data_IF_829228950179
#
_entry.id   IF_829228950179
#
_cell.length_a   1.000
_cell.length_b   1.000
_cell.length_c   1.000
_cell.angle_alpha   90.00
_cell.angle_beta   90.00
_cell.angle_gamma   90.00
#
_symmetry.space_group_name_H-M   'P 1'
#
loop_
_entity.id
_entity.type
_entity.pdbx_description
1 polymer ?
#
# COMPACT_ATOMS: atom_id res chain seq x y z
N UNK A 1 5.08 -18.41 6.56
CA UNK A 1 4.26 -17.35 6.06
C UNK A 1 4.15 -16.47 7.22
N UNK A 2 5.31 -15.98 8.19
CA UNK A 2 5.19 -15.16 9.38
C UNK A 2 6.37 -13.93 9.26
N UNK A 3 7.33 -14.56 8.45
CA UNK A 3 8.59 -13.51 8.48
C UNK A 3 8.53 -11.98 7.77
N UNK A 4 7.63 -11.99 6.50
CA UNK A 4 7.31 -10.59 6.18
C UNK A 4 6.40 -9.49 6.57
N UNK A 5 5.45 -10.38 7.71
CA UNK A 5 4.21 -9.45 8.10
C UNK A 5 5.26 -8.58 8.93
N UNK A 6 5.94 -9.36 9.84
CA UNK A 6 6.72 -8.68 11.00
C UNK A 6 7.72 -7.73 10.27
N UNK A 7 8.55 -7.80 9.57
CA UNK A 7 9.50 -7.28 8.68
C UNK A 7 8.97 -5.24 8.33
N UNK A 8 7.30 -5.72 7.31
CA UNK A 8 6.74 -4.83 7.32
C UNK A 8 5.78 -3.43 8.61
N UNK A 9 5.42 -3.97 9.53
CA UNK A 9 5.21 -3.67 10.82
C UNK A 9 6.41 -2.59 11.53
N UNK A 10 7.22 -3.42 11.60
CA UNK A 10 8.24 -2.70 12.17
C UNK A 10 8.81 -1.86 11.39
N UNK A 11 8.91 -1.58 9.58
CA UNK A 11 9.51 -1.07 9.02
C UNK A 11 8.66 0.52 8.59
N UNK A 12 7.47 0.62 8.55
CA UNK A 12 7.24 1.81 8.38
C UNK A 12 7.52 3.11 9.45
N UNK A 13 7.55 2.68 10.50
CA UNK A 13 7.91 4.13 11.41
C UNK A 13 9.53 4.67 11.26
N UNK A 14 10.59 3.45 10.94
CA UNK A 14 11.77 3.61 11.14
C UNK A 14 12.78 3.80 9.97
N UNK A 15 11.91 3.15 8.58
CA UNK A 15 12.39 3.30 7.35
C UNK A 15 12.12 4.82 6.56
N UNK A 16 11.06 5.34 7.14
CA UNK A 16 10.30 6.61 6.78
C UNK A 16 11.27 7.84 7.25
N UNK A 17 12.11 7.95 7.79
CA UNK A 17 13.01 8.82 8.50
C UNK A 17 14.52 8.58 7.33
N UNK A 18 14.77 7.44 6.66
CA UNK A 18 16.04 7.25 6.19
C UNK A 18 15.79 7.46 4.48
N UNK A 19 15.07 6.96 4.33
CA UNK A 19 14.29 6.96 2.55
C UNK A 19 13.86 8.09 2.35
N UNK A 20 13.75 9.03 2.84
CA UNK A 20 13.28 10.57 2.13
C UNK A 20 13.96 11.36 1.43
N UNK A 21 15.03 11.10 1.02
CA UNK A 21 16.01 11.61 0.15
C UNK A 21 15.34 11.08 -1.34
N UNK A 22 14.94 12.30 -2.42
CA UNK A 22 14.25 11.81 -3.73
C UNK A 22 15.10 10.93 -4.57
N UNK A 23 16.46 10.78 -4.07
CA UNK A 23 17.27 9.85 -5.61
C UNK A 23 16.38 8.24 -5.16
N UNK A 24 15.52 7.86 -3.95
CA UNK A 24 15.43 6.43 -3.61
C UNK A 24 13.65 6.59 -3.62
N UNK A 25 13.31 7.28 -3.81
CA UNK A 25 11.74 7.40 -3.35
C UNK A 25 11.09 6.92 -4.66
N UNK A 26 11.07 6.51 -5.63
CA UNK A 26 10.56 6.15 -7.12
C UNK A 26 10.84 4.61 -6.90
N UNK A 27 12.17 3.78 -6.72
CA UNK A 27 12.08 2.86 -6.33
C UNK A 27 11.52 2.25 -5.65
N UNK A 28 11.58 2.53 -3.96
CA UNK A 28 10.69 2.05 -2.93
C UNK A 28 9.12 2.26 -3.07
N UNK A 29 8.43 2.99 -3.95
CA UNK A 29 6.95 2.98 -4.33
C UNK A 29 6.87 1.81 -5.10
N UNK A 30 7.83 1.85 -6.15
CA UNK A 30 7.59 0.24 -7.17
C UNK A 30 8.00 -0.69 -6.46
N UNK A 31 8.41 -0.89 -5.44
CA UNK A 31 8.24 -1.93 -4.69
C UNK A 31 7.15 -2.32 -3.62
N UNK A 32 6.80 -1.50 -2.99
CA UNK A 32 5.59 -1.07 -1.86
C UNK A 32 4.27 -1.46 -2.90
N UNK A 33 4.43 -1.36 -4.05
CA UNK A 33 3.07 -1.16 -5.44
C UNK A 33 2.99 -2.85 -5.43
N UNK A 34 4.09 -3.16 -5.96
CA UNK A 34 4.40 -4.27 -6.32
C UNK A 34 3.65 -5.28 -5.74
N UNK A 35 4.47 -5.66 -4.52
CA UNK A 35 4.28 -6.22 -3.26
C UNK A 35 2.73 -5.89 -2.99
N UNK A 36 1.82 -5.19 -2.82
CA UNK A 36 0.72 -5.04 -2.47
C UNK A 36 0.06 -5.01 -3.50
N UNK A 37 -0.25 -5.37 -4.59
CA UNK A 37 -0.84 -6.19 -6.00
C UNK A 37 -0.59 -7.24 -5.46
N UNK A 38 0.29 -8.20 -5.09
CA UNK A 38 0.43 -9.42 -5.05
C UNK A 38 -0.31 -9.98 -3.81
N UNK A 39 -0.14 -8.86 -2.90
CA UNK A 39 -0.80 -9.28 -1.28
C UNK A 39 -2.47 -9.12 -1.53
N UNK A 40 -2.75 -8.49 -2.58
CA UNK A 40 -4.29 -7.97 -2.26
C UNK A 40 -4.82 -9.22 -2.95
N UNK A 41 -3.95 -9.82 -4.48
CA UNK A 41 -4.40 -10.93 -5.32
C UNK A 41 -4.52 -12.01 -4.05
N UNK A 42 -3.44 -12.38 -3.21
CA UNK A 42 -3.48 -13.45 -2.83
C UNK A 42 -4.37 -13.71 -1.37
N UNK A 43 -4.96 -12.20 -1.09
CA UNK A 43 -5.51 -12.12 0.51
C UNK A 43 -6.62 -11.80 0.04
N UNK A 44 -7.61 -12.04 1.01
CA UNK A 44 -9.25 -12.05 1.03
C UNK A 44 -9.50 -11.61 2.63
N UNK A 45 -10.73 -10.86 2.59
CA UNK A 45 -10.82 -10.30 4.13
C UNK A 45 -10.93 -9.29 4.49
N UNK A 46 -11.66 -8.28 5.54
CA UNK A 46 -11.99 -7.42 5.94
C UNK A 46 -10.21 -6.59 6.58
N UNK A 47 -9.50 -7.81 7.85
CA UNK A 47 -8.80 -7.35 8.31
C UNK A 47 -7.23 -7.24 7.05
N UNK A 48 -7.57 -8.01 5.83
CA UNK A 48 -6.56 -7.65 5.17
C UNK A 48 -6.75 -6.40 4.21
N UNK A 49 -7.92 -5.97 3.63
CA UNK A 49 -7.99 -4.63 3.32
C UNK A 49 -7.55 -3.69 4.51
N UNK A 50 -8.01 -3.63 5.69
CA UNK A 50 -7.42 -2.94 6.30
C UNK A 50 -6.03 -2.70 6.79
N UNK A 51 -5.28 -3.94 6.40
CA UNK A 51 -3.89 -3.51 6.20
C UNK A 51 -3.40 -3.04 5.02
N UNK A 52 -3.95 -3.35 3.73
CA UNK A 52 -3.86 -2.25 2.43
C UNK A 52 -3.81 -0.79 2.52
N UNK A 53 -4.98 -0.44 3.12
CA UNK A 53 -5.15 0.89 2.91
C UNK A 53 -4.14 1.67 4.75
N UNK A 54 -3.96 0.77 5.59
CA UNK A 54 -2.76 1.22 6.44
C UNK A 54 -1.69 1.64 5.48
N UNK A 55 -1.15 0.76 4.78
CA UNK A 55 0.04 0.75 3.91
C UNK A 55 0.07 2.05 2.83
N UNK A 56 -1.03 1.87 2.17
CA UNK A 56 -1.57 2.89 1.23
C UNK A 56 -1.37 4.77 1.77
N UNK A 57 -2.22 4.75 3.09
CA UNK A 57 -1.56 5.58 4.23
C UNK A 57 -0.49 6.54 4.35
N UNK A 58 0.26 4.86 4.71
CA UNK A 58 2.08 5.03 4.66
C UNK A 58 2.71 5.42 3.83
N UNK A 59 2.49 5.18 2.45
CA UNK A 59 2.94 5.65 0.91
C UNK A 59 2.66 7.33 0.50
N UNK A 60 1.40 7.26 1.11
CA UNK A 60 1.35 9.16 1.43
C UNK A 60 2.28 9.90 1.78
N UNK A 61 2.90 10.25 2.55
CA UNK A 61 4.09 10.44 3.12
C UNK A 61 4.97 10.45 2.40
N UNK A 62 5.36 9.87 1.88
CA UNK A 62 6.53 9.61 0.33
C UNK A 62 6.91 10.48 -0.40
N UNK A 63 8.05 11.02 -1.12
CA UNK A 63 8.26 11.58 -2.20
C UNK A 63 7.83 10.72 -2.88
N UNK A 64 6.43 11.85 -4.38
CA UNK A 64 6.25 10.94 -5.10
C UNK A 64 4.58 9.99 -4.55
N UNK A 65 4.46 9.91 -3.49
CA UNK A 65 3.94 8.60 -2.98
C UNK A 65 1.86 9.54 -3.01
N UNK A 66 2.28 10.03 -3.17
CA UNK A 66 0.54 10.48 -3.49
C UNK A 66 -0.26 10.21 -5.00
N UNK A 67 0.49 10.53 -5.82
CA UNK A 67 0.02 10.22 -7.60
C UNK A 67 0.58 8.29 -7.59
N UNK A 68 1.85 7.48 -6.96
CA UNK A 68 1.14 6.14 -7.25
C UNK A 68 0.71 5.58 -6.14
N UNK A 69 0.29 5.94 -4.91
CA UNK A 69 -1.14 5.58 -4.56
C UNK A 69 -2.59 5.87 -4.93
N UNK A 70 -2.30 7.11 -5.96
CA UNK A 70 -3.91 7.91 -6.38
C UNK A 70 -4.02 6.06 -8.09
N UNK A 71 -2.84 6.13 -8.42
CA UNK A 71 -3.00 5.23 -9.55
C UNK A 71 -3.31 3.57 -9.05
N UNK A 72 -2.48 3.35 -8.19
CA UNK A 72 -2.95 2.20 -7.28
C UNK A 72 -4.35 1.79 -7.28
N UNK A 73 -5.02 2.72 -6.01
CA UNK A 73 -5.94 2.66 -5.86
C UNK A 73 -6.89 2.75 -7.27
N UNK A 74 -6.69 3.59 -8.03
CA UNK A 74 -7.60 3.43 -9.49
C UNK A 74 -7.75 2.09 -9.92
N UNK A 75 -6.72 1.39 -10.17
CA UNK A 75 -6.21 0.36 -10.53
C UNK A 75 -6.81 -0.96 -9.58
N UNK A 76 -6.84 -0.96 -8.51
CA UNK A 76 -7.51 -1.42 -7.43
C UNK A 76 -9.75 -1.31 -7.56
N UNK A 77 -9.69 -0.46 -7.55
CA UNK A 77 -10.95 -0.31 -7.83
C UNK A 77 -11.67 -0.71 -8.99
N UNK A 78 -10.60 -0.96 -10.35
CA UNK A 78 -11.33 -1.65 -11.06
C UNK A 78 -11.24 -3.25 -10.74
N UNK A 79 -10.17 -3.91 -10.26
CA UNK A 79 -9.77 -5.36 -10.14
C UNK A 79 -10.63 -5.88 -9.48
N UNK A 80 -11.31 -4.82 -8.23
CA UNK A 80 -11.63 -5.44 -6.85
C UNK A 80 -12.92 -5.22 -6.79
N UNK A 81 -13.92 -4.39 -8.07
CA UNK A 81 -14.78 -3.95 -7.49
C UNK A 81 -16.08 -4.83 -6.92
N UNK A 82 -15.73 -5.74 -7.06
CA UNK A 82 -16.53 -7.03 -6.61
C UNK A 82 -16.02 -7.35 -5.06
N UNK A 83 -15.11 -6.25 -4.03
CA UNK A 83 -15.16 -6.58 -3.35
C UNK A 83 -15.78 -5.90 -2.20
N UNK A 84 -16.77 -5.90 -1.58
CA UNK A 84 -17.58 -5.00 -1.25
C UNK A 84 -17.08 -3.97 0.07
N UNK A 85 -16.37 -4.63 0.77
CA UNK A 85 -14.95 -4.69 2.03
C UNK A 85 -13.61 -3.61 1.62
N UNK A 86 -13.35 -4.21 0.57
CA UNK A 86 -12.10 -3.44 0.02
C UNK A 86 -12.71 -1.98 -0.65
N UNK A 87 -13.34 -1.93 -1.72
CA UNK A 87 -14.26 -0.51 -2.24
C UNK A 87 -14.70 0.36 -0.72
N UNK A 88 -15.09 -0.05 0.52
CA UNK A 88 -14.80 0.79 1.73
C UNK A 88 -13.63 1.07 2.04
N UNK A 89 -12.79 0.44 2.18
CA UNK A 89 -11.42 0.47 2.33
C UNK A 89 -10.70 1.64 1.62
N UNK A 90 -10.96 1.50 0.04
CA UNK A 90 -10.56 2.19 -0.84
C UNK A 90 -11.50 3.99 -0.92
N UNK A 91 -12.53 4.08 0.06
CA UNK A 91 -13.22 4.99 -0.32
C UNK A 91 -12.51 6.15 0.36
N UNK A 92 -11.68 6.07 1.73
CA UNK A 92 -10.64 7.04 1.86
C UNK A 92 -9.82 7.55 1.30
N UNK A 93 -9.88 7.46 -0.02
CA UNK A 93 -8.68 7.71 -1.23
C UNK A 93 -8.83 8.32 -2.12
N UNK A 94 -10.20 9.65 -1.75
CA UNK A 94 -10.38 10.48 -2.51
C UNK A 94 -9.68 11.63 -3.29
#
# INVERSE_FOLDING_TARGET
MTVAIVVYKGLIPVVGRILTNATHSSEILSLFTDDLRVYAEKNLGRSHYEYIARVLRGMRKLNGGKEAVKQLVDEFRVLYKRRPAMMEELGEFI
#
